data_IF_999397648228
#
_entry.id   IF_999397648228
#
_cell.length_a   1.000
_cell.length_b   1.000
_cell.length_c   1.000
_cell.angle_alpha   90.00
_cell.angle_beta   90.00
_cell.angle_gamma   90.00
#
_symmetry.space_group_name_H-M   'P 1'
#
loop_
_entity.id
_entity.type
_entity.pdbx_description
1 polymer ?
#
# COMPACT_ATOMS: atom_id res chain seq x y z
N UNK A 1 -0.76 -3.95 20.59
CA UNK A 1 -2.14 -4.00 19.95
C UNK A 1 -1.92 -5.11 18.30
N UNK A 2 -1.84 -5.89 17.82
CA UNK A 2 -1.22 -6.60 16.49
C UNK A 2 -2.15 -5.75 15.22
N UNK A 3 -1.50 -5.86 14.25
CA UNK A 3 -1.30 -4.87 12.84
C UNK A 3 -2.59 -5.65 12.16
N UNK A 4 -2.79 -7.54 12.34
CA UNK A 4 -4.11 -7.85 12.26
C UNK A 4 -5.08 -7.58 13.14
N UNK A 5 -5.13 -7.16 13.98
CA UNK A 5 -6.59 -7.07 14.40
C UNK A 5 -6.88 -5.02 14.25
N UNK A 6 -6.11 -4.08 13.54
CA UNK A 6 -6.29 -2.69 13.52
C UNK A 6 -7.26 -3.32 12.18
N UNK A 7 -6.61 -4.20 10.90
CA UNK A 7 -6.70 -4.89 10.01
C UNK A 7 -7.83 -4.91 9.83
N UNK A 8 -8.13 -5.92 10.93
CA UNK A 8 -9.74 -7.01 11.18
C UNK A 8 -10.67 -6.24 11.38
N UNK A 9 -10.45 -4.99 12.34
CA UNK A 9 -11.47 -3.56 12.33
C UNK A 9 -11.43 -2.87 11.58
N UNK A 10 -10.80 -2.50 10.50
CA UNK A 10 -11.54 -1.65 9.46
C UNK A 10 -11.90 -2.72 8.33
N UNK A 11 -11.46 -3.91 8.50
CA UNK A 11 -12.12 -4.81 7.22
C UNK A 11 -13.95 -5.16 8.09
N UNK A 12 -13.97 -5.16 9.38
CA UNK A 12 -15.37 -5.20 9.51
C UNK A 12 -16.24 -4.40 9.53
N UNK A 13 -15.70 -3.41 9.69
CA UNK A 13 -15.93 -1.96 9.52
C UNK A 13 -16.77 -1.52 7.43
N UNK A 14 -16.21 -2.21 7.26
CA UNK A 14 -16.65 -2.42 5.85
C UNK A 14 -16.60 -3.12 4.87
N UNK A 15 -17.14 -4.38 5.36
CA UNK A 15 -17.37 -5.70 5.13
C UNK A 15 -19.28 -6.11 4.91
N UNK A 16 -19.63 -5.91 3.77
CA UNK A 16 -20.80 -6.92 3.71
C UNK A 16 -20.15 -7.95 2.59
N UNK A 17 -18.81 -7.43 1.83
CA UNK A 17 -18.79 -8.62 0.62
C UNK A 17 -17.51 -8.63 0.86
N UNK A 18 -16.55 -8.62 2.06
CA UNK A 18 -14.86 -9.16 1.35
C UNK A 18 -14.46 -9.92 3.02
N UNK A 19 -14.26 -11.22 2.81
CA UNK A 19 -14.17 -12.07 4.06
C UNK A 19 -12.85 -11.59 4.17
N UNK A 20 -11.80 -11.98 5.28
CA UNK A 20 -10.60 -11.48 5.56
C UNK A 20 -9.83 -12.98 4.72
N UNK A 21 -10.13 -13.95 4.08
CA UNK A 21 -9.60 -15.15 3.68
C UNK A 21 -9.14 -14.73 2.42
N UNK A 22 -9.79 -13.87 1.70
CA UNK A 22 -9.86 -13.40 0.13
C UNK A 22 -8.61 -12.58 0.49
N UNK A 23 -8.13 -11.65 1.39
CA UNK A 23 -7.19 -10.98 1.89
C UNK A 23 -5.92 -11.52 1.92
N UNK A 24 -6.04 -12.95 2.70
CA UNK A 24 -4.98 -13.84 2.78
C UNK A 24 -4.17 -14.08 1.78
N UNK A 25 -4.85 -14.58 0.90
CA UNK A 25 -4.44 -15.09 -0.56
C UNK A 25 -3.45 -13.93 -1.06
N UNK A 26 -4.02 -12.90 -0.62
CA UNK A 26 -3.23 -11.77 -1.10
C UNK A 26 -1.65 -11.20 -0.20
N UNK A 27 -1.74 -12.09 0.86
CA UNK A 27 -0.88 -12.22 1.75
C UNK A 27 0.47 -13.13 1.57
N UNK A 28 0.42 -14.15 0.99
CA UNK A 28 0.68 -15.51 0.85
C UNK A 28 1.78 -15.17 -0.37
N UNK A 29 2.55 -14.19 -0.85
CA UNK A 29 3.12 -13.95 -2.04
C UNK A 29 4.52 -13.46 -1.83
N UNK A 30 5.59 -13.53 -2.07
CA UNK A 30 6.89 -13.16 -1.87
C UNK A 30 7.11 -11.41 -2.34
N UNK A 31 5.63 -10.63 -2.96
CA UNK A 31 6.02 -9.34 -3.27
C UNK A 31 4.85 -8.45 -2.91
N UNK A 32 5.32 -7.79 -3.54
CA UNK A 32 4.77 -6.22 -2.43
C UNK A 32 3.62 -5.90 -3.01
N UNK A 33 2.70 -5.07 -2.09
CA UNK A 33 1.24 -4.95 -2.04
C UNK A 33 0.92 -3.63 -1.86
N UNK A 34 0.34 -2.63 -2.82
CA UNK A 34 -0.19 -1.32 -2.42
C UNK A 34 -1.88 -1.32 -2.54
N UNK A 35 -2.20 -0.43 -1.41
CA UNK A 35 -4.06 -0.85 -1.98
C UNK A 35 -4.16 1.51 -1.72
N UNK A 36 -4.76 1.61 -3.02
CA UNK A 36 -5.02 3.10 -3.27
C UNK A 36 -6.12 3.13 -2.86
N UNK A 37 -6.84 3.98 -2.20
CA UNK A 37 -8.07 4.52 -2.52
C UNK A 37 -8.24 6.20 -3.15
N UNK A 38 -9.18 5.87 -4.33
CA UNK A 38 -9.47 6.56 -5.60
C UNK A 38 -10.61 7.11 -5.66
N UNK A 39 -11.18 8.43 -6.22
CA UNK A 39 -12.67 8.87 -6.46
C UNK A 39 -13.17 8.21 -7.56
N UNK A 40 -13.94 7.28 -8.13
CA UNK A 40 -14.17 6.35 -9.11
C UNK A 40 -14.44 7.56 -10.52
N UNK A 41 -14.44 8.87 -9.96
CA UNK A 41 -14.34 9.71 -11.35
C UNK A 41 -12.79 9.98 -11.96
N UNK A 42 -11.42 10.15 -10.47
CA UNK A 42 -11.24 10.35 -11.09
C UNK A 42 -9.83 8.88 -11.59
N UNK A 43 -10.80 7.51 -11.11
CA UNK A 43 -9.98 6.47 -11.63
C UNK A 43 -9.50 6.10 -13.18
N UNK A 44 -8.33 6.39 -12.93
CA UNK A 44 -7.74 5.87 -14.17
C UNK A 44 -6.29 4.75 -14.05
N UNK A 45 -7.06 3.43 -14.89
CA UNK A 45 -5.46 2.05 -14.45
C UNK A 45 -4.34 2.64 -15.22
N UNK A 46 -4.54 3.64 -16.81
CA UNK A 46 -3.38 3.73 -17.65
C UNK A 46 -2.59 4.90 -16.30
N UNK A 47 -3.11 5.56 -15.95
CA UNK A 47 -2.30 6.54 -15.20
C UNK A 47 -1.07 5.84 -13.83
N UNK A 48 -2.08 4.93 -13.81
CA UNK A 48 -1.66 4.13 -12.52
C UNK A 48 -0.66 3.22 -12.38
N UNK A 49 -0.51 2.50 -14.17
CA UNK A 49 0.45 1.39 -14.50
C UNK A 49 1.55 2.61 -14.83
N UNK A 50 1.20 3.64 -15.62
CA UNK A 50 2.28 4.29 -15.61
C UNK A 50 3.59 4.79 -14.89
N UNK A 51 2.49 5.52 -13.89
CA UNK A 51 3.73 5.57 -12.28
C UNK A 51 4.56 4.45 -11.93
N UNK A 52 4.02 3.36 -11.96
CA UNK A 52 4.16 1.80 -11.52
C UNK A 52 5.45 1.32 -12.67
N UNK A 53 5.39 1.38 -13.74
CA UNK A 53 6.11 1.32 -14.73
C UNK A 53 7.27 2.51 -14.73
N UNK A 54 6.80 3.26 -14.57
CA UNK A 54 8.28 5.05 -14.72
C UNK A 54 9.22 4.35 -13.69
N UNK A 55 8.54 3.33 -12.70
CA UNK A 55 9.23 3.48 -11.78
C UNK A 55 10.13 2.07 -11.88
N UNK A 56 10.03 1.54 -12.99
CA UNK A 56 10.92 0.30 -12.64
C UNK A 56 9.84 -1.48 -12.42
N UNK A 57 8.66 -0.81 -11.81
CA UNK A 57 8.50 -2.01 -11.27
C UNK A 57 7.17 -2.80 -12.32
N UNK A 58 7.31 -3.91 -12.63
CA UNK A 58 5.81 -4.73 -13.01
C UNK A 58 4.65 -5.13 -11.99
N UNK A 59 3.08 -4.84 -12.78
CA UNK A 59 2.08 -5.07 -12.14
C UNK A 59 1.72 -6.83 -12.23
N UNK A 60 1.70 -7.30 -11.36
CA UNK A 60 1.53 -9.09 -11.29
C UNK A 60 0.18 -8.99 -11.07
N UNK A 61 -0.39 -8.27 -10.33
CA UNK A 61 -1.90 -8.40 -10.44
C UNK A 61 -2.93 -7.40 -9.92
N UNK A 62 -3.95 -6.94 -10.10
CA UNK A 62 -4.63 -6.10 -9.98
C UNK A 62 -6.12 -5.92 -10.07
N UNK A 63 -7.02 -5.67 -8.68
CA UNK A 63 -8.25 -5.77 -7.87
C UNK A 63 -8.76 -4.74 -7.91
N UNK A 64 -9.52 -4.32 -8.49
CA UNK A 64 -10.39 -2.93 -7.94
C UNK A 64 -11.99 -3.62 -7.47
N UNK A 65 -11.98 -2.70 -6.26
CA UNK A 65 -12.91 -2.89 -5.59
C UNK A 65 -13.73 -1.83 -5.64
N UNK A 66 -15.13 -1.61 -5.78
CA UNK A 66 -15.97 -0.45 -5.61
C UNK A 66 -16.28 -0.24 -4.14
N UNK A 67 -16.39 0.39 -3.50
CA UNK A 67 -17.07 1.01 -2.42
C UNK A 67 -18.62 1.57 -2.44
N UNK A 68 -19.06 0.93 -1.16
CA UNK A 68 -20.94 0.70 -0.95
C UNK A 68 -21.15 2.01 -1.35
N UNK A 69 -20.54 3.13 -1.10
CA UNK A 69 -20.96 4.53 -1.41
C UNK A 69 -20.70 5.16 -2.63
N UNK A 70 -20.54 4.16 -3.53
CA UNK A 70 -20.43 4.42 -5.38
C UNK A 70 -19.17 5.50 -5.80
N UNK A 71 -18.74 5.91 -4.89
CA UNK A 71 -17.89 7.30 -4.98
C UNK A 71 -16.52 6.89 -5.54
N UNK A 72 -16.51 5.97 -4.64
CA UNK A 72 -14.60 5.57 -4.38
C UNK A 72 -14.52 4.28 -4.43
N UNK A 73 -13.50 4.16 -5.45
CA UNK A 73 -13.11 2.65 -5.63
C UNK A 73 -11.87 2.48 -5.04
N UNK A 74 -11.41 1.27 -4.74
CA UNK A 74 -10.26 0.39 -4.30
C UNK A 74 -9.42 -0.04 -5.06
N UNK A 75 -8.16 0.03 -5.35
CA UNK A 75 -7.66 -0.35 -6.19
C UNK A 75 -6.51 -1.40 -5.33
N UNK A 76 -6.43 -2.65 -5.32
CA UNK A 76 -5.20 -3.42 -4.88
C UNK A 76 -4.15 -4.20 -5.98
N UNK A 77 -3.21 -3.56 -5.69
CA UNK A 77 -2.19 -3.84 -6.36
C UNK A 77 -0.72 -4.26 -6.16
N UNK A 78 -0.40 -6.25 -6.68
CA UNK A 78 0.43 -6.70 -6.48
C UNK A 78 1.92 -6.40 -7.48
N UNK A 79 2.96 -6.05 -7.20
CA UNK A 79 4.25 -5.93 -7.89
C UNK A 79 5.52 -6.64 -7.90
N UNK A 80 6.32 -6.95 -8.62
CA UNK A 80 7.33 -7.91 -8.53
C UNK A 80 8.55 -7.41 -7.85
N UNK A 81 8.36 -6.09 -7.17
CA UNK A 81 9.63 -5.25 -6.40
C UNK A 81 9.17 -5.12 -5.17
N UNK A 82 10.53 -5.67 -4.36
CA UNK A 82 10.48 -5.58 -2.99
C UNK A 82 10.46 -4.76 -2.22
N UNK A 83 11.25 -3.00 -2.56
CA UNK A 83 11.07 -1.61 -2.21
C UNK A 83 9.85 -1.17 -3.10
N UNK A 84 8.85 -0.86 -2.22
CA UNK A 84 7.96 0.05 -2.48
C UNK A 84 8.07 1.69 -2.67
N UNK A 85 9.01 2.14 -1.64
CA UNK A 85 9.25 3.30 -1.84
C UNK A 85 9.43 4.17 -2.84
N UNK A 86 9.86 4.04 -4.03
CA UNK A 86 9.99 4.78 -5.38
C UNK A 86 8.71 5.02 -5.71
N UNK A 87 8.21 3.59 -5.60
CA UNK A 87 6.36 4.42 -6.08
C UNK A 87 5.44 4.64 -5.28
N UNK A 88 5.48 4.45 -3.95
CA UNK A 88 4.84 5.22 -2.95
C UNK A 88 5.54 6.97 -2.79
N UNK A 89 6.40 7.37 -3.14
CA UNK A 89 6.94 8.37 -3.40
C UNK A 89 5.63 9.26 -4.54
N UNK A 90 6.14 7.67 -5.48
CA UNK A 90 5.85 8.85 -6.27
C UNK A 90 3.76 9.06 -6.47
N UNK A 91 3.61 7.81 -6.27
CA UNK A 91 2.00 8.27 -5.81
C UNK A 91 1.54 9.37 -4.77
N UNK A 92 2.38 9.55 -4.12
CA UNK A 92 2.16 10.88 -2.93
C UNK A 92 2.74 12.23 -3.56
N UNK A 93 3.31 12.12 -4.50
CA UNK A 93 3.58 13.28 -5.50
C UNK A 93 2.25 13.47 -6.45
N UNK A 94 1.28 12.57 -7.26
CA UNK A 94 0.82 12.45 -8.00
C UNK A 94 -0.44 12.44 -7.19
N UNK A 95 -0.73 13.21 -6.15
CA UNK A 95 -1.91 12.75 -4.91
C UNK A 95 -2.51 11.32 -4.60
N UNK A 96 -2.48 10.46 -5.26
CA UNK A 96 -2.58 9.01 -5.05
C UNK A 96 -2.71 8.99 -3.52
N UNK A 97 -3.29 8.80 -2.74
CA UNK A 97 -4.34 8.34 -1.22
C UNK A 97 -3.69 6.73 -0.80
N UNK A 98 -3.12 6.48 -0.97
CA UNK A 98 -2.60 5.35 -0.27
C UNK A 98 -3.03 4.78 1.48
N UNK A 99 -3.94 4.00 0.94
CA UNK A 99 -4.15 3.62 2.21
C UNK A 99 -3.68 2.66 3.14
N UNK A 100 -3.26 1.84 2.27
CA UNK A 100 -2.24 0.73 3.02
C UNK A 100 -1.64 0.48 2.03
N UNK A 101 -0.07 -0.44 2.44
CA UNK A 101 1.22 -1.00 1.37
C UNK A 101 1.79 -1.78 2.88
N UNK A 102 2.49 -3.00 1.31
CA UNK A 102 3.28 -3.96 2.65
C UNK A 102 4.42 -4.18 1.49
N UNK A 103 5.45 -3.87 1.96
CA UNK A 103 7.15 -4.64 1.28
C UNK A 103 7.72 -5.44 1.88
N UNK A 104 8.35 -5.63 1.11
CA UNK A 104 9.23 -6.90 1.58
C UNK A 104 10.40 -6.70 2.27
N UNK A 105 11.38 -5.58 1.65
CA UNK A 105 12.45 -4.56 2.37
C UNK A 105 11.49 -3.89 2.86
N UNK A 106 11.88 -3.32 4.03
CA UNK A 106 11.73 -2.76 4.79
C UNK A 106 9.82 -2.97 5.41
N UNK A 107 9.53 -3.40 6.39
CA UNK A 107 9.72 -3.81 8.01
C UNK A 107 10.72 -2.82 8.27
N UNK A 108 10.88 -1.57 8.89
CA UNK A 108 11.10 -0.43 9.06
C UNK A 108 12.27 -1.03 10.05
N UNK A 109 13.43 -0.86 8.76
CA UNK A 109 14.83 -1.49 9.95
C UNK A 109 14.87 -0.45 10.90
N UNK A 110 14.62 -1.23 11.91
CA UNK A 110 14.91 -0.61 13.16
C UNK A 110 16.35 0.32 12.95
N UNK A 111 17.39 -0.24 12.08
CA UNK A 111 18.60 0.42 11.59
C UNK A 111 18.05 1.48 11.55
N UNK A 112 17.70 2.27 10.83
CA UNK A 112 17.46 3.50 9.86
C UNK A 112 16.70 4.47 10.94
N UNK A 113 15.87 4.22 11.85
CA UNK A 113 15.17 4.39 12.79
C UNK A 113 16.57 4.45 14.14
N UNK A 114 17.51 3.61 14.55
CA UNK A 114 18.55 3.51 15.11
C UNK A 114 19.46 4.85 14.63
N UNK A 115 19.56 4.69 13.56
CA UNK A 115 20.54 6.15 12.88
C UNK A 115 20.22 7.38 13.47
N UNK A 116 18.97 7.41 12.98
CA UNK A 116 17.92 8.92 12.97
C UNK A 116 18.06 9.35 14.78
N UNK A 117 18.06 8.62 15.60
CA UNK A 117 18.14 8.65 16.99
C UNK A 117 19.30 8.89 17.55
N UNK A 118 20.57 7.95 16.99
CA UNK A 118 22.18 8.58 16.87
C UNK A 118 22.55 9.74 16.84
N UNK A 119 21.73 10.63 15.11
CA UNK A 119 21.77 11.71 14.99
C UNK A 119 21.10 12.40 15.65
N UNK A 120 20.23 12.33 16.45
CA UNK A 120 19.07 13.54 17.25
C UNK A 120 20.01 13.56 18.71
N UNK A 121 20.53 12.53 19.34
CA UNK A 121 21.70 12.18 20.16
C UNK A 121 22.40 13.32 20.52
N UNK A 122 23.16 13.59 19.28
CA UNK A 122 24.44 14.04 18.78
C UNK A 122 24.40 15.67 18.68
N UNK A 123 23.04 15.96 18.71
CA UNK A 123 22.61 17.22 18.12
C UNK A 123 22.11 17.94 19.27
N UNK A 124 21.40 17.33 20.34
CA UNK A 124 21.13 17.35 21.65
C UNK A 124 21.98 17.52 22.89
N UNK A 125 23.00 16.95 22.74
CA UNK A 125 24.33 17.28 23.51
C UNK A 125 24.99 18.67 23.45
#
# INVERSE_FOLDING_TARGET
MSTKEFIKKQVEKFSSHITPEEFADLTEAENSLIILEIPLKDYTLTEIARIIESNNAHIMSLSVLPVSDGSTVLISIKLDISDLTPVLRSFERFNYNVIYYYMKEGELNDTQRDRLQELLFYLNM
#
